data_IF_225780639830
#
_entry.id   IF_225780639830
#
_cell.length_a   1.000
_cell.length_b   1.000
_cell.length_c   1.000
_cell.angle_alpha   90.00
_cell.angle_beta   90.00
_cell.angle_gamma   90.00
#
_symmetry.space_group_name_H-M   'P 1'
#
loop_
_entity.id
_entity.type
_entity.pdbx_description
1 polymer ?
#
# COMPACT_ATOMS: atom_id res chain seq x y z
N UNK A 1 13.99 2.66 4.54
CA UNK A 1 14.07 1.49 4.62
C UNK A 1 13.09 0.61 3.94
N UNK A 2 14.34 0.20 2.65
CA UNK A 2 13.40 -0.42 1.44
C UNK A 2 13.60 -2.28 1.92
N UNK A 3 12.16 -2.20 2.31
CA UNK A 3 11.48 -3.54 2.18
C UNK A 3 11.15 -4.33 1.13
N UNK A 4 12.55 -4.47 0.50
CA UNK A 4 12.25 -5.62 -0.68
C UNK A 4 12.49 -7.35 0.06
N UNK A 5 10.99 -8.10 -0.12
CA UNK A 5 11.45 -8.94 -0.77
C UNK A 5 10.71 -10.61 0.34
N UNK A 6 10.60 -10.64 1.69
CA UNK A 6 10.21 -11.17 2.05
C UNK A 6 9.26 -11.14 3.32
N UNK A 7 8.04 -11.82 3.33
CA UNK A 7 6.48 -11.94 4.49
C UNK A 7 7.35 -11.97 5.79
N UNK A 8 8.43 -12.90 6.17
CA UNK A 8 8.82 -12.58 7.17
C UNK A 8 9.09 -11.63 8.44
N UNK A 9 9.58 -10.71 7.21
CA UNK A 9 10.43 -9.38 7.81
C UNK A 9 9.14 -8.71 7.87
N UNK A 10 8.45 -8.76 7.34
CA UNK A 10 6.89 -7.72 7.45
C UNK A 10 6.33 -8.18 8.45
N UNK A 11 6.20 -9.41 9.13
CA UNK A 11 5.49 -9.81 10.35
C UNK A 11 6.90 -9.28 11.56
N UNK A 12 8.02 -9.45 11.36
CA UNK A 12 8.69 -9.46 12.29
C UNK A 12 9.03 -7.28 13.03
N UNK A 13 8.60 -7.32 11.57
CA UNK A 13 8.42 -5.50 11.44
C UNK A 13 6.86 -5.27 12.34
N UNK A 14 6.07 -6.23 12.00
CA UNK A 14 4.48 -5.56 12.44
C UNK A 14 4.50 -6.03 14.22
N UNK A 15 5.05 -7.11 14.24
CA UNK A 15 5.70 -7.40 15.82
C UNK A 15 6.31 -5.91 16.41
N UNK A 16 7.31 -5.41 16.34
CA UNK A 16 8.25 -4.37 16.31
C UNK A 16 7.70 -3.48 16.39
N UNK A 17 6.54 -2.78 15.72
CA UNK A 17 6.23 -1.64 15.00
C UNK A 17 4.73 -1.98 15.10
N UNK A 18 3.87 -2.18 16.28
CA UNK A 18 2.78 -2.54 16.13
C UNK A 18 1.24 -1.92 15.41
N UNK A 19 1.83 -0.33 15.95
CA UNK A 19 1.08 0.68 16.15
C UNK A 19 1.21 1.74 14.82
N UNK A 20 1.64 1.14 13.25
CA UNK A 20 1.86 1.29 12.75
C UNK A 20 0.26 2.11 11.50
N UNK A 21 0.22 3.49 11.98
CA UNK A 21 -0.91 4.12 10.73
C UNK A 21 -1.11 3.99 9.38
N UNK A 22 0.38 4.00 8.77
CA UNK A 22 0.42 4.60 7.81
C UNK A 22 1.75 3.88 7.07
N UNK A 23 1.51 3.00 6.06
CA UNK A 23 2.84 2.48 5.09
C UNK A 23 2.99 3.15 3.66
N UNK A 24 4.55 3.66 3.70
CA UNK A 24 4.54 3.92 2.19
C UNK A 24 5.22 3.03 1.61
N UNK A 25 5.06 2.77 0.65
CA UNK A 25 5.98 1.92 -0.42
C UNK A 25 6.38 2.58 -1.78
N UNK A 26 7.63 2.83 -1.71
CA UNK A 26 8.42 3.59 -2.97
C UNK A 26 9.14 1.80 -3.61
N UNK A 27 8.72 1.63 -4.63
CA UNK A 27 8.81 0.56 -5.51
C UNK A 27 10.39 0.88 -6.03
N UNK A 28 10.90 -0.78 -6.21
CA UNK A 28 12.50 -0.32 -6.71
C UNK A 28 12.49 0.06 -8.24
N UNK A 29 13.34 0.33 -8.59
CA UNK A 29 13.97 0.64 -9.64
C UNK A 29 13.49 -0.01 -10.88
N UNK A 30 13.15 -0.96 -10.94
CA UNK A 30 12.49 -2.14 -11.85
C UNK A 30 10.95 -2.35 -11.94
N UNK A 31 10.57 -1.88 -13.28
CA UNK A 31 8.70 -1.85 -13.55
C UNK A 31 8.23 -2.86 -13.68
N UNK A 32 8.72 -4.36 -13.78
CA UNK A 32 8.45 -5.46 -13.93
C UNK A 32 7.80 -5.99 -12.48
N UNK A 33 8.12 -5.39 -11.42
CA UNK A 33 7.62 -5.91 -9.84
C UNK A 33 6.82 -4.78 -9.30
N UNK A 34 6.15 -4.02 -9.85
CA UNK A 34 5.42 -2.94 -9.03
C UNK A 34 3.86 -3.99 -9.18
N UNK A 35 3.22 -4.58 -9.83
CA UNK A 35 1.81 -4.99 -9.71
C UNK A 35 2.17 -6.08 -8.62
N UNK A 36 3.00 -7.05 -8.66
CA UNK A 36 3.01 -8.27 -7.80
C UNK A 36 3.17 -7.54 -6.13
N UNK A 37 3.63 -6.14 -5.98
CA UNK A 37 4.20 -5.73 -4.83
C UNK A 37 2.89 -5.29 -4.11
N UNK A 38 2.12 -4.72 -4.59
CA UNK A 38 0.77 -4.21 -3.96
C UNK A 38 -0.09 -5.18 -3.50
N UNK A 39 -0.51 -6.24 -4.25
CA UNK A 39 -1.57 -7.35 -4.15
C UNK A 39 -1.01 -8.12 -3.10
N UNK A 40 0.26 -8.15 -3.24
CA UNK A 40 1.52 -9.36 -2.22
C UNK A 40 1.56 -8.55 -1.00
N UNK A 41 1.96 -7.23 -0.88
CA UNK A 41 1.43 -6.46 0.15
C UNK A 41 0.05 -6.38 1.20
N UNK A 42 -0.65 -6.24 0.41
CA UNK A 42 -2.17 -6.15 0.97
C UNK A 42 -2.29 -7.65 1.41
N UNK A 43 -1.85 -8.56 0.73
CA UNK A 43 -2.00 -10.50 0.82
C UNK A 43 -1.75 -10.32 2.10
N UNK A 44 -0.58 -10.10 2.21
CA UNK A 44 0.48 -10.20 3.60
C UNK A 44 -0.13 -9.49 4.81
N UNK A 45 -0.71 -7.86 4.58
CA UNK A 45 -1.52 -7.27 5.91
C UNK A 45 -2.33 -8.10 6.19
N UNK A 46 -3.07 -9.08 5.49
CA UNK A 46 -4.46 -10.03 5.71
C UNK A 46 -3.97 -11.29 5.85
N UNK A 47 -2.72 -11.62 5.92
CA UNK A 47 -2.16 -13.38 6.30
C UNK A 47 -1.49 -13.40 7.39
N UNK A 48 -1.81 -14.78 7.60
CA UNK A 48 -1.09 -15.71 9.08
C UNK A 48 -2.17 -15.22 10.89
N UNK A 49 -2.87 -15.77 10.82
CA UNK A 49 -3.55 -15.68 12.22
C UNK A 49 -4.07 -14.87 12.83
N UNK A 50 -3.96 -13.52 12.02
CA UNK A 50 -4.53 -11.99 12.28
C UNK A 50 -4.12 -10.96 11.49
N UNK A 51 -4.98 -9.74 11.96
CA UNK A 51 -4.47 -8.52 10.48
C UNK A 51 -3.40 -7.55 11.30
N UNK A 52 -2.07 -7.61 10.53
CA UNK A 52 -1.22 -7.17 10.38
C UNK A 52 -1.72 -5.14 10.47
N UNK A 53 -0.90 -4.64 11.52
CA UNK A 53 -1.28 -3.64 11.89
C UNK A 53 -2.53 -2.76 11.84
N UNK A 54 -2.98 -3.46 12.84
CA UNK A 54 -4.62 -3.15 13.33
C UNK A 54 -4.90 -1.63 13.20
N UNK A 55 -4.27 -0.95 13.29
CA UNK A 55 -4.57 0.53 13.35
C UNK A 55 -4.01 1.01 11.83
N UNK A 56 -3.73 0.24 11.33
CA UNK A 56 -3.06 0.60 9.61
C UNK A 56 -4.45 1.34 8.65
N UNK A 57 -4.43 2.58 8.82
CA UNK A 57 -5.85 3.07 7.84
C UNK A 57 -5.55 3.90 6.31
N UNK A 58 -4.43 3.99 6.14
CA UNK A 58 -3.99 4.66 4.69
C UNK A 58 -2.38 3.92 4.24
N UNK A 59 -2.58 4.18 2.98
CA UNK A 59 -1.16 2.94 2.46
C UNK A 59 -0.85 4.38 1.14
N UNK A 60 0.36 4.66 1.15
CA UNK A 60 1.11 5.61 0.03
C UNK A 60 1.51 5.07 -0.80
N UNK A 61 1.63 4.78 -2.08
CA UNK A 61 2.04 4.18 -3.18
C UNK A 61 3.22 5.08 -4.14
N UNK A 62 3.93 5.04 -4.25
CA UNK A 62 4.82 5.67 -5.81
C UNK A 62 4.31 4.67 -6.92
N UNK A 63 3.63 4.33 -7.70
CA UNK A 63 3.35 3.44 -8.59
C UNK A 63 3.03 5.01 -9.62
N UNK A 64 3.94 4.07 -10.94
CA UNK A 64 3.92 4.51 -12.61
C UNK A 64 2.08 4.27 -13.09
N UNK A 65 2.23 4.51 -13.83
CA UNK A 65 0.41 4.94 -14.70
C UNK A 65 -0.26 3.64 -15.20
N UNK A 66 0.72 2.44 -15.42
CA UNK A 66 0.65 1.17 -16.80
C UNK A 66 0.21 0.28 -15.40
N UNK A 67 0.21 -0.05 -14.23
CA UNK A 67 0.66 -0.97 -13.27
C UNK A 67 -0.32 -1.20 -12.46
N UNK A 68 -1.59 -0.83 -12.37
CA UNK A 68 -2.82 -0.99 -11.28
C UNK A 68 -3.71 -1.92 -11.71
N UNK A 69 -3.73 -2.99 -10.88
CA UNK A 69 -4.92 -3.60 -11.30
C UNK A 69 -5.87 -3.60 -10.51
N UNK A 70 -6.88 -2.88 -10.81
CA UNK A 70 -7.91 -1.81 -9.73
C UNK A 70 -8.88 -3.12 -9.14
N UNK A 71 -9.73 -3.68 -10.29
CA UNK A 71 -10.37 -4.86 -9.61
C UNK A 71 -9.92 -5.65 -8.26
N UNK A 72 -8.70 -6.51 -8.45
CA UNK A 72 -8.30 -6.93 -7.75
C UNK A 72 -7.77 -6.41 -6.11
N UNK A 73 -7.36 -5.21 -6.21
CA UNK A 73 -6.79 -4.09 -5.17
C UNK A 73 -8.04 -3.77 -4.44
N UNK A 74 -8.82 -2.97 -5.43
CA UNK A 74 -10.38 -3.16 -4.41
C UNK A 74 -11.16 -4.30 -3.84
N UNK A 75 -11.06 -5.44 -4.00
CA UNK A 75 -11.38 -6.58 -4.05
C UNK A 75 -10.39 -7.06 -2.33
N UNK A 76 -9.43 -7.02 -2.58
CA UNK A 76 -8.30 -7.12 -1.31
C UNK A 76 -8.86 -6.29 0.08
N UNK A 77 -9.23 -4.75 -0.34
CA UNK A 77 -9.61 -3.93 0.52
C UNK A 77 -10.67 -4.16 1.46
N UNK A 78 -11.55 -4.27 0.82
CA UNK A 78 -12.99 -4.96 0.51
C UNK A 78 -13.28 -6.46 1.90
N UNK A 79 -12.17 -6.91 1.44
CA UNK A 79 -11.63 -8.32 2.77
C UNK A 79 -11.34 -7.93 4.02
N UNK A 80 -10.45 -6.62 3.49
CA UNK A 80 -9.66 -6.49 5.08
C UNK A 80 -10.86 -5.33 5.86
N UNK A 81 -11.15 -5.16 5.16
CA UNK A 81 -12.69 -4.02 5.85
C UNK A 81 -13.64 -5.13 6.38
N UNK A 82 -14.09 -5.80 5.80
CA UNK A 82 -15.08 -6.76 6.30
C UNK A 82 -14.76 -7.89 6.92
N UNK A 83 -13.04 -8.29 7.50
CA UNK A 83 -12.46 -8.51 8.44
C UNK A 83 -12.11 -7.42 10.24
N UNK A 84 -12.62 -6.17 9.73
CA UNK A 84 -12.68 -5.21 10.63
C UNK A 84 -11.59 -4.18 10.73
N UNK A 85 -10.62 -4.75 9.67
CA UNK A 85 -9.22 -3.53 9.53
C UNK A 85 -10.09 -2.08 8.85
N UNK A 86 -8.85 -1.33 9.44
CA UNK A 86 -9.60 0.58 9.45
C UNK A 86 -9.04 1.06 8.30
N UNK A 87 -8.57 0.14 7.23
CA UNK A 87 -8.33 0.60 5.67
C UNK A 87 -9.24 1.08 5.60
N UNK A 88 -9.01 2.68 4.97
CA UNK A 88 -10.05 3.64 4.16
C UNK A 88 -9.14 4.86 2.94
N UNK A 89 -7.85 4.61 3.42
CA UNK A 89 -7.28 5.27 2.40
C UNK A 89 -6.13 5.28 1.80
N UNK A 90 -5.88 5.69 0.41
CA UNK A 90 -4.94 5.44 -0.09
C UNK A 90 -4.14 6.98 -0.93
N UNK A 91 -3.25 6.34 -0.85
CA UNK A 91 -2.74 8.01 -1.54
C UNK A 91 -1.21 7.61 -2.77
N UNK A 92 -1.92 8.27 -3.89
CA UNK A 92 -2.25 8.13 -5.26
C UNK A 92 -1.16 8.74 -6.20
N UNK A 93 -0.45 8.71 -6.83
CA UNK A 93 0.24 9.63 -7.96
C UNK A 93 -1.26 10.21 -8.82
N UNK A 94 -1.48 11.44 -8.72
CA UNK A 94 -2.64 12.09 -9.53
C UNK A 94 -2.58 11.11 -10.98
N UNK A 95 -1.82 10.73 -11.27
CA UNK A 95 -2.02 10.38 -12.99
C UNK A 95 -2.24 8.98 -12.61
N UNK A 96 -2.55 8.19 -11.77
CA UNK A 96 -3.48 7.15 -11.22
C UNK A 96 -4.61 6.99 -10.83
N UNK A 97 -5.05 8.07 -11.03
CA UNK A 97 -6.66 8.56 -10.20
C UNK A 97 -7.57 8.40 -11.13
N UNK A 98 -7.76 8.62 -12.81
CA UNK A 98 -8.51 8.00 -13.72
C UNK A 98 -8.62 6.70 -13.67
N UNK A 99 -8.11 5.86 -13.57
CA UNK A 99 -7.71 4.15 -13.57
C UNK A 99 -8.47 3.84 -12.06
N UNK A 100 -8.04 4.64 -10.74
CA UNK A 100 -9.22 4.67 -9.65
C UNK A 100 -10.01 5.08 -9.40
N UNK A 101 -10.92 5.42 -10.52
CA UNK A 101 -12.16 6.04 -10.51
C UNK A 101 -13.52 5.40 -10.52
N UNK A 102 -12.88 4.08 -10.68
CA UNK A 102 -14.08 1.97 -10.05
C UNK A 102 -13.65 2.15 -8.59
N UNK A 103 -12.58 2.68 -7.72
CA UNK A 103 -12.44 2.55 -6.18
C UNK A 103 -13.84 3.57 -5.73
N UNK A 104 -14.28 3.97 -6.20
CA UNK A 104 -15.04 5.15 -5.86
C UNK A 104 -15.95 4.73 -4.64
N UNK A 105 -15.74 5.11 -3.57
CA UNK A 105 -16.62 5.07 -2.01
C UNK A 105 -16.29 3.63 -1.35
N UNK A 106 -15.19 3.14 -1.74
CA UNK A 106 -14.48 2.12 -1.05
C UNK A 106 -13.08 2.49 -0.01
N UNK A 107 -12.63 3.36 -0.97
CA UNK A 107 -11.84 3.83 -0.25
C UNK A 107 -11.40 5.95 -1.10
N UNK A 108 -11.24 6.36 0.50
CA UNK A 108 -10.26 8.51 0.28
C UNK A 108 -8.75 7.62 -0.49
N UNK A 109 -8.84 8.66 -1.82
CA UNK A 109 -8.01 8.97 -2.81
C UNK A 109 -7.22 10.09 -2.33
N UNK A 110 -6.16 10.36 -1.98
CA UNK A 110 -5.39 11.90 -2.17
C UNK A 110 -3.72 11.39 -2.74
N UNK A 111 -3.44 12.61 -2.73
CA UNK A 111 -2.36 12.76 -3.96
C UNK A 111 -0.82 12.47 -3.25
N UNK A 112 -0.55 11.50 -4.17
CA UNK A 112 0.96 11.56 -3.62
C UNK A 112 1.93 12.80 -3.95
N UNK A 113 2.47 13.11 -3.04
CA UNK A 113 3.66 14.09 -2.98
C UNK A 113 4.83 13.60 -2.89
N UNK A 114 5.97 14.01 -3.33
CA UNK A 114 7.36 13.79 -2.78
C UNK A 114 7.66 14.62 -1.65
N UNK A 115 7.52 14.88 -0.69
CA UNK A 115 8.23 15.67 -0.20
C UNK A 115 9.30 15.51 0.19
N UNK A 116 10.07 14.67 0.28
CA UNK A 116 11.36 13.75 0.84
C UNK A 116 12.55 14.97 0.60
N UNK A 117 12.94 15.66 1.29
CA UNK A 117 14.36 16.32 1.55
C UNK A 117 15.24 15.73 0.47
N UNK A 118 15.49 15.63 -0.75
CA UNK A 118 16.82 15.36 -1.47
C UNK A 118 18.29 15.96 -1.04
N UNK A 119 18.71 15.12 0.08
CA UNK A 119 19.44 15.77 0.73
C UNK A 119 20.92 15.95 -0.08
N UNK A 120 21.26 15.20 -0.68
CA UNK A 120 22.45 14.97 -1.81
C UNK A 120 22.32 15.21 -3.45
N UNK A 121 21.19 16.17 -3.52
CA UNK A 121 21.23 16.73 -5.00
C UNK A 121 22.20 17.69 -4.96
N UNK A 122 23.38 17.51 -5.47
CA UNK A 122 24.25 18.48 -6.13
C UNK A 122 24.52 18.45 -7.17
#
# INVERSE_FOLDING_TARGET
MNIANDAPHLMTFSRAFPYIERLTFKPGSHPSTLLQDINRILGIVSAHDGLLWPELHSIALSTPREHLDVPRLKSTILKLQAAGHPIRKLVLPQEVHPAMAEMGGTVELEDFYVDWPTPFDW
#
